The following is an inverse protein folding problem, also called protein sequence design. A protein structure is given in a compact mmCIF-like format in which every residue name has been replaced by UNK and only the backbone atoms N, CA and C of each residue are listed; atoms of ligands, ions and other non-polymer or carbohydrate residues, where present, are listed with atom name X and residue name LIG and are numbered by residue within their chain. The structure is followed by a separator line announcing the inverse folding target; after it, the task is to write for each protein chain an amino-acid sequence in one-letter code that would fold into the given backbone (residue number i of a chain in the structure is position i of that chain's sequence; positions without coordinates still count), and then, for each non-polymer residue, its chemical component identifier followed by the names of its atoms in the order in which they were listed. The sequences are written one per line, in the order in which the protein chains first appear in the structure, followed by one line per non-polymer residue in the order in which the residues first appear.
data_IF_828039713370
#
_entry.id   IF_828039713370
#
_cell.length_a   1.000
_cell.length_b   1.000
_cell.length_c   1.000
_cell.angle_alpha   90.00
_cell.angle_beta   90.00
_cell.angle_gamma   90.00
#
_symmetry.space_group_name_H-M   'P 1'
#
loop_
_entity.id
_entity.type
_entity.pdbx_description
1 polymer ?
#
# COMPACT_ATOMS: atom_id res chain seq x y z
N UNK A 1 6.04 -19.68 17.34
CA UNK A 1 6.25 -18.76 15.76
C UNK A 1 6.53 -17.63 15.72
N UNK A 2 7.68 -17.32 15.08
CA UNK A 2 8.49 -15.88 15.23
C UNK A 2 7.78 -14.55 14.00
N UNK A 3 7.80 -13.37 14.31
CA UNK A 3 7.42 -12.76 12.77
C UNK A 3 9.22 -12.51 12.23
N UNK A 4 8.95 -12.56 11.03
CA UNK A 4 10.22 -12.27 10.18
C UNK A 4 9.72 -10.92 9.92
N UNK A 5 11.31 -10.24 10.21
CA UNK A 5 11.75 -8.78 9.94
C UNK A 5 12.96 -8.37 9.12
N UNK A 6 12.83 -7.42 8.70
CA UNK A 6 14.03 -6.65 7.86
C UNK A 6 14.36 -5.08 8.09
N UNK A 7 15.06 -4.50 7.80
CA UNK A 7 15.08 -3.11 7.84
C UNK A 7 15.01 -2.44 6.73
N UNK A 8 14.40 -0.83 6.47
CA UNK A 8 13.97 0.07 5.45
C UNK A 8 14.60 1.23 6.30
N UNK A 9 15.17 1.98 4.85
CA UNK A 9 15.49 3.33 5.35
C UNK A 9 14.31 4.02 5.67
N UNK A 10 13.83 5.11 6.05
CA UNK A 10 12.99 6.33 6.22
C UNK A 10 12.40 6.94 5.05
N UNK A 11 11.96 7.20 4.68
CA UNK A 11 11.94 8.10 3.18
C UNK A 11 12.35 9.81 3.79
N UNK A 12 13.72 10.06 2.49
CA UNK A 12 13.68 10.99 3.19
C UNK A 12 12.96 12.41 2.81
N UNK A 13 12.65 13.40 3.43
CA UNK A 13 11.99 14.85 3.27
C UNK A 13 12.60 15.45 2.37
N UNK A 14 11.77 16.16 1.94
CA UNK A 14 12.15 16.72 0.93
C UNK A 14 13.28 17.92 1.14
N UNK A 15 14.60 17.38 0.32
CA UNK A 15 15.39 18.48 0.39
C UNK A 15 16.92 17.98 1.15
N UNK A 16 16.44 16.84 2.06
CA UNK A 16 17.38 16.08 2.68
C UNK A 16 18.51 14.95 2.07
N UNK A 17 19.59 15.04 1.63
CA UNK A 17 20.63 14.57 0.41
C UNK A 17 20.98 13.42 1.55
N UNK A 18 20.82 13.22 2.95
CA UNK A 18 21.11 12.48 3.80
C UNK A 18 21.26 11.24 3.66
N UNK A 19 21.86 10.17 4.02
CA UNK A 19 21.13 8.46 4.40
C UNK A 19 20.49 8.58 5.56
N UNK A 20 19.54 7.99 5.67
CA UNK A 20 18.14 8.67 6.64
C UNK A 20 18.32 6.96 7.49
N UNK A 21 18.61 7.18 8.74
CA UNK A 21 18.67 5.65 9.58
C UNK A 21 17.69 4.52 9.06
N UNK A 22 17.80 3.12 9.58
CA UNK A 22 17.70 2.42 8.92
C UNK A 22 16.79 2.01 10.60
N UNK A 23 15.30 1.34 10.14
CA UNK A 23 14.37 0.66 11.06
C UNK A 23 13.98 -0.61 10.80
N UNK A 24 13.96 -1.29 11.41
CA UNK A 24 12.95 -2.86 11.22
C UNK A 24 12.04 -2.56 11.31
N UNK A 25 11.07 -3.27 10.40
CA UNK A 25 9.99 -3.95 9.82
C UNK A 25 9.56 -4.92 9.30
N UNK A 26 8.12 -5.07 9.87
CA UNK A 26 8.02 -6.45 9.75
C UNK A 26 7.56 -7.17 8.00
N UNK A 27 8.13 -8.20 7.75
CA UNK A 27 8.03 -8.73 6.36
C UNK A 27 6.82 -9.71 6.36
N UNK A 28 5.74 -9.03 5.78
CA UNK A 28 4.31 -9.69 5.82
C UNK A 28 4.49 -10.68 5.58
N UNK A 29 3.77 -11.74 5.81
CA UNK A 29 3.70 -13.33 5.29
C UNK A 29 2.29 -13.33 4.40
N UNK A 30 1.64 -12.43 4.60
CA UNK A 30 0.10 -12.05 3.56
C UNK A 30 -0.54 -11.45 4.14
N UNK A 31 -1.77 -11.40 3.77
CA UNK A 31 -3.18 -11.22 4.59
C UNK A 31 -3.85 -11.91 4.66
N UNK A 32 -4.83 -12.87 6.13
CA UNK A 32 -5.38 -13.31 6.06
C UNK A 32 -7.32 -12.58 6.27
N UNK A 33 -7.57 -13.49 5.65
CA UNK A 33 -9.12 -12.76 5.62
C UNK A 33 -10.38 -13.12 6.36
N UNK A 34 -11.37 -12.57 6.48
CA UNK A 34 -12.68 -12.97 7.32
C UNK A 34 -12.80 -14.51 7.11
N UNK A 35 -12.84 -14.84 5.73
CA UNK A 35 -13.26 -16.49 5.66
C UNK A 35 -12.44 -17.39 6.15
N UNK A 36 -10.79 -16.89 6.03
CA UNK A 36 -9.93 -18.14 6.65
C UNK A 36 -10.27 -18.23 8.37
N UNK A 37 -10.03 -16.58 8.72
CA UNK A 37 -10.62 -16.59 10.09
C UNK A 37 -11.90 -16.95 10.57
N UNK A 38 -13.32 -17.19 9.90
CA UNK A 38 -14.51 -17.74 10.59
C UNK A 38 -14.11 -19.40 10.40
N UNK A 39 -13.47 -19.77 9.15
CA UNK A 39 -13.21 -21.47 9.68
C UNK A 39 -12.83 -21.53 10.48
N UNK A 40 -11.47 -21.16 10.88
CA UNK A 40 -10.40 -21.33 12.09
C UNK A 40 -11.49 -21.74 13.42
N UNK A 41 -12.03 -20.30 13.60
CA UNK A 41 -13.28 -20.43 14.87
C UNK A 41 -14.56 -21.28 14.84
N UNK A 42 -14.84 -21.35 13.66
CA UNK A 42 -16.24 -22.56 13.50
C UNK A 42 -15.11 -23.77 14.02
N UNK A 43 -14.04 -24.33 13.61
CA UNK A 43 -13.34 -25.68 13.86
C UNK A 43 -13.18 -25.44 15.35
N UNK A 44 -12.88 -24.55 16.37
CA UNK A 44 -12.86 -24.44 17.36
C UNK A 44 -14.23 -24.40 18.63
N UNK A 45 -15.43 -23.81 18.12
CA UNK A 45 -16.75 -23.74 18.55
C UNK A 45 -18.01 -23.79 17.87
N UNK A 46 -18.75 -23.48 18.45
CA UNK A 46 -20.71 -23.96 17.93
C UNK A 46 -21.32 -23.63 16.80
N UNK A 47 -20.01 -22.11 16.67
CA UNK A 47 -20.78 -21.19 15.33
C UNK A 47 -20.70 -21.55 14.20
N UNK A 48 -21.24 -21.64 13.24
CA UNK A 48 -21.11 -21.74 11.85
C UNK A 48 -20.40 -20.43 10.98
N UNK A 49 -19.91 -20.85 9.99
CA UNK A 49 -19.37 -19.55 9.30
C UNK A 49 -20.24 -18.46 8.72
N UNK A 50 -21.34 -19.12 8.68
CA UNK A 50 -22.46 -18.13 8.49
C UNK A 50 -23.30 -17.36 9.59
N UNK A 51 -23.00 -18.19 10.19
CA UNK A 51 -23.29 -17.08 11.70
C UNK A 51 -22.40 -15.77 12.18
N UNK A 52 -20.86 -16.55 11.82
CA UNK A 52 -19.94 -15.68 11.81
C UNK A 52 -19.95 -14.51 10.93
N UNK A 53 -19.92 -14.57 9.93
CA UNK A 53 -20.36 -13.71 8.51
C UNK A 53 -21.59 -13.05 8.98
N UNK A 54 -22.54 -13.08 9.36
CA UNK A 54 -23.50 -12.44 9.60
C UNK A 54 -23.60 -11.68 10.76
N UNK A 55 -22.69 -12.13 12.46
CA UNK A 55 -22.30 -11.19 12.78
C UNK A 55 -21.69 -9.90 12.43
N UNK A 56 -20.87 -9.97 11.53
CA UNK A 56 -19.46 -9.45 11.01
C UNK A 56 -20.51 -8.35 9.93
N UNK A 57 -20.78 -8.59 9.30
CA UNK A 57 -21.55 -7.58 9.02
C UNK A 57 -22.87 -6.80 9.73
N UNK A 58 -23.12 -7.44 10.66
CA UNK A 58 -23.93 -6.78 11.39
C UNK A 58 -23.38 -5.67 12.45
N UNK A 59 -21.81 -6.30 12.94
CA UNK A 59 -21.14 -5.56 13.37
C UNK A 59 -20.69 -4.11 12.72
N UNK A 60 -20.57 -4.48 11.35
CA UNK A 60 -19.86 -3.19 10.57
C UNK A 60 -21.30 -2.29 10.33
N UNK A 61 -22.01 -2.14 10.25
CA UNK A 61 -23.33 -1.44 10.27
C UNK A 61 -23.32 -1.38 10.99
N UNK A 62 -23.61 -1.57 12.29
CA UNK A 62 -23.52 -0.69 13.66
C UNK A 62 -22.53 0.23 14.01
N UNK A 63 -21.05 -0.45 13.66
CA UNK A 63 -19.85 0.66 13.82
C UNK A 63 -20.01 1.84 12.91
N UNK A 64 -20.71 1.73 11.57
CA UNK A 64 -20.30 2.47 10.89
C UNK A 64 -21.23 3.98 11.44
N UNK A 65 -22.87 3.38 11.57
CA UNK A 65 -23.61 4.29 11.75
C UNK A 65 -23.59 4.99 13.45
N UNK A 66 -22.79 4.17 14.63
CA UNK A 66 -22.66 4.99 15.39
C UNK A 66 -21.03 6.21 15.26
N UNK A 67 -20.29 5.82 14.58
CA UNK A 67 -19.64 6.66 13.77
C UNK A 67 -19.62 8.15 13.37
N UNK A 68 -20.85 7.31 12.54
CA UNK A 68 -21.43 8.75 11.96
C UNK A 68 -22.65 9.38 12.70
N UNK A 69 -23.17 9.34 13.92
CA UNK A 69 -23.66 10.06 14.83
C UNK A 69 -22.39 10.62 15.65
N UNK A 70 -21.21 10.37 15.65
CA UNK A 70 -19.92 11.10 16.26
C UNK A 70 -19.90 10.33 17.12
N UNK A 71 -20.02 9.35 17.75
CA UNK A 71 -19.52 8.32 18.68
C UNK A 71 -18.21 7.82 18.46
N UNK A 72 -17.87 7.37 19.83
CA UNK A 72 -16.86 6.58 19.73
C UNK A 72 -16.82 5.44 19.92
N UNK A 73 -16.35 4.34 18.99
CA UNK A 73 -16.85 2.52 19.23
C UNK A 73 -16.05 1.95 19.81
N UNK A 74 -15.77 1.29 21.09
CA UNK A 74 -15.03 0.39 21.90
C UNK A 74 -15.33 -0.54 21.34
N UNK A 75 -14.59 -1.96 20.56
CA UNK A 75 -15.28 -3.63 20.31
C UNK A 75 -13.97 -3.95 21.24
N UNK A 76 -14.80 -4.47 22.24
CA UNK A 76 -14.52 -5.01 23.09
C UNK A 76 -12.79 -4.97 23.85
N UNK A 77 -12.06 -5.96 23.56
CA UNK A 77 -10.68 -5.76 24.36
C UNK A 77 -9.80 -5.41 22.84
N UNK A 78 -10.35 -5.27 21.79
CA UNK A 78 -9.47 -5.19 20.38
C UNK A 78 -9.07 -3.70 20.77
N UNK A 79 -10.06 -2.96 20.71
CA UNK A 79 -9.99 -1.31 20.42
C UNK A 79 -10.85 -0.06 19.98
N UNK A 80 -10.59 1.05 20.07
CA UNK A 80 -11.49 1.83 19.77
C UNK A 80 -10.92 2.52 18.47
N UNK A 81 -12.53 2.46 18.04
CA UNK A 81 -12.73 3.59 16.49
C UNK A 81 -13.38 4.80 16.65
N UNK A 82 -12.61 5.51 15.62
CA UNK A 82 -13.01 7.11 15.99
C UNK A 82 -12.86 7.57 14.55
N UNK A 83 -13.93 8.22 14.45
CA UNK A 83 -13.78 9.31 12.94
C UNK A 83 -12.86 10.13 12.90
N UNK A 84 -12.38 10.96 11.96
CA UNK A 84 -12.27 12.31 11.79
C UNK A 84 -12.61 13.08 10.70
N UNK A 85 -12.22 14.40 10.89
CA UNK A 85 -12.80 15.09 10.17
C UNK A 85 -11.36 16.23 9.43
N UNK A 86 -12.47 16.44 8.47
CA UNK A 86 -11.10 17.49 7.41
C UNK A 86 -11.85 18.46 6.92
N UNK A 87 -11.27 19.89 6.77
CA UNK A 87 -11.63 21.01 6.54
C UNK A 87 -10.13 21.89 5.97
N UNK A 88 -10.11 22.95 5.29
CA UNK A 88 -9.27 23.93 5.21
C UNK A 88 -8.47 24.79 6.34
N UNK A 89 -7.53 24.85 6.84
CA UNK A 89 -6.99 25.34 7.54
C UNK A 89 -7.76 27.04 7.72
N UNK A 90 -8.09 27.43 9.35
CA UNK A 90 -8.46 28.34 9.33
C UNK A 90 -8.31 29.00 10.74
N UNK A 91 -7.86 30.66 10.94
CA UNK A 91 -7.37 31.21 11.96
C UNK A 91 -8.83 31.26 12.48
N UNK A 92 -10.13 31.89 12.45
CA UNK A 92 -11.51 31.72 12.90
C UNK A 92 -12.58 31.02 12.93
N UNK A 93 -13.18 30.28 13.74
CA UNK A 93 -14.44 29.15 13.90
C UNK A 93 -15.01 30.29 12.66
N UNK A 94 -15.34 31.82 12.64
CA UNK A 94 -16.48 31.93 11.47
C UNK A 94 -16.51 31.82 10.21
N UNK A 95 -15.09 31.66 9.93
CA UNK A 95 -14.48 31.56 8.39
C UNK A 95 -15.22 30.43 7.69
N UNK A 96 -15.11 29.15 8.17
CA UNK A 96 -15.34 28.01 7.76
C UNK A 96 -17.06 27.89 8.07
N UNK A 97 -17.53 27.36 7.13
CA UNK A 97 -19.32 26.71 7.47
C UNK A 97 -19.55 25.38 7.51
N UNK A 98 -20.09 24.54 8.04
CA UNK A 98 -20.34 23.10 8.30
C UNK A 98 -20.26 22.08 7.19
N UNK A 99 -20.85 23.11 6.28
CA UNK A 99 -21.10 22.67 4.54
C UNK A 99 -19.44 22.30 4.04
N UNK A 100 -18.53 23.03 4.53
CA UNK A 100 -16.81 22.68 4.00
C UNK A 100 -16.13 21.60 5.24
N UNK A 101 -16.76 21.59 5.93
CA UNK A 101 -16.37 20.38 6.84
C UNK A 101 -16.89 18.82 6.44
N UNK A 102 -15.54 17.84 6.52
CA UNK A 102 -16.56 16.75 5.97
C UNK A 102 -15.73 15.75 6.52
N UNK A 103 -16.52 14.05 6.80
CA UNK A 103 -15.39 12.85 7.08
C UNK A 103 -14.44 12.44 6.39
N UNK A 104 -13.07 12.04 6.99
CA UNK A 104 -11.62 12.11 6.50
C UNK A 104 -12.04 10.90 6.54
N UNK A 105 -11.93 10.19 7.71
CA UNK A 105 -11.19 8.59 7.87
C UNK A 105 -11.71 7.87 9.42
N UNK A 106 -11.91 6.82 9.33
CA UNK A 106 -11.71 6.35 10.58
C UNK A 106 -10.07 5.51 11.06
N UNK A 107 -10.16 6.26 12.80
CA UNK A 107 -8.91 6.04 12.99
C UNK A 107 -9.42 4.75 14.20
N UNK A 108 -8.41 3.88 14.26
CA UNK A 108 -8.24 3.01 15.27
C UNK A 108 -6.77 2.62 15.96
N UNK A 109 -7.53 2.60 17.34
CA UNK A 109 -6.22 2.39 18.49
C UNK A 109 -6.71 1.06 19.53
N UNK A 110 -5.66 0.34 18.87
CA UNK A 110 -5.72 -0.64 20.16
C UNK A 110 -5.39 -0.54 21.43
N UNK A 111 -6.42 -1.42 22.38
CA UNK A 111 -5.98 -1.43 23.62
C UNK A 111 -4.73 -2.00 23.96
N UNK A 112 -4.72 -1.85 25.59
CA UNK A 112 -2.93 -1.90 25.97
C UNK A 112 -3.22 -3.58 26.15
N UNK A 113 -4.27 -3.88 26.54
CA UNK A 113 -3.86 -5.76 26.21
C UNK A 113 -4.15 -6.05 24.97
N UNK A 114 -4.80 -5.52 23.98
CA UNK A 114 -4.62 -6.40 22.53
C UNK A 114 -3.47 -6.61 22.18
N UNK A 115 -2.53 -5.41 22.30
CA UNK A 115 -1.44 -5.00 22.32
C UNK A 115 -0.23 -5.73 22.43
N UNK A 116 -0.48 -6.22 23.66
CA UNK A 116 0.23 -6.94 24.50
C UNK A 116 -0.03 -8.39 23.92
N UNK A 117 -1.01 -8.71 24.23
CA UNK A 117 -1.45 -10.33 23.33
C UNK A 117 -0.95 -10.72 21.99
N UNK A 118 -1.17 -9.73 21.16
CA UNK A 118 -0.72 -9.56 19.88
C UNK A 118 1.59 -9.23 19.62
N UNK A 119 1.89 -9.20 20.75
CA UNK A 119 3.25 -9.32 20.76
C UNK A 119 3.73 -10.57 20.64
N UNK A 120 4.75 -10.95 20.15
CA UNK A 120 5.45 -12.70 20.10
C UNK A 120 7.00 -11.91 19.92
N UNK A 121 7.51 -13.16 19.68
CA UNK A 121 9.35 -13.37 19.08
C UNK A 121 9.54 -12.89 17.52
N UNK A 122 10.60 -12.57 17.57
CA UNK A 122 10.95 -11.96 15.77
C UNK A 122 12.15 -12.15 15.33
N UNK A 123 12.19 -12.93 14.26
CA UNK A 123 13.42 -13.12 13.42
C UNK A 123 13.94 -12.62 12.70
N UNK A 124 15.09 -12.22 12.02
CA UNK A 124 15.47 -12.08 10.71
C UNK A 124 15.03 -12.54 9.30
N UNK A 125 14.40 -12.22 8.32
CA UNK A 125 14.15 -13.03 7.60
C UNK A 125 15.16 -13.04 6.44
N UNK A 126 15.11 -14.48 5.84
CA UNK A 126 15.94 -15.06 5.09
C UNK A 126 16.03 -14.13 3.71
N UNK A 127 14.80 -13.76 3.09
CA UNK A 127 14.71 -13.13 2.00
C UNK A 127 14.09 -11.92 2.68
N UNK A 128 14.88 -11.08 3.23
CA UNK A 128 14.08 -9.38 3.09
C UNK A 128 13.27 -8.56 1.78
N UNK A 129 12.77 -7.55 2.17
CA UNK A 129 12.15 -6.61 1.68
C UNK A 129 13.01 -6.37 0.22
N UNK A 130 12.07 -6.64 -1.31
CA UNK A 130 12.55 -6.22 -2.36
C UNK A 130 12.98 -5.54 -2.82
N UNK A 131 14.15 -5.13 -2.89
CA UNK A 131 14.87 -3.60 -3.20
C UNK A 131 15.21 -3.49 -5.26
N UNK A 132 14.54 -2.41 -5.29
CA UNK A 132 15.03 -2.29 -6.97
C UNK A 132 16.52 -2.66 -7.02
N UNK A 133 17.07 -2.79 -7.99
CA UNK A 133 18.88 -3.10 -8.34
C UNK A 133 19.00 -1.59 -8.88
N UNK A 134 20.48 -1.31 -8.49
CA UNK A 134 21.49 -0.09 -8.63
C UNK A 134 21.61 0.08 -9.61
N UNK A 135 21.16 -0.12 -10.81
CA UNK A 135 21.60 -0.06 -12.37
C UNK A 135 21.29 1.33 -12.45
N UNK A 136 22.31 2.03 -12.77
CA UNK A 136 22.04 3.95 -13.70
C UNK A 136 21.08 3.42 -14.35
N UNK A 137 20.50 4.90 -14.65
CA UNK A 137 19.63 5.30 -15.88
C UNK A 137 19.72 4.73 -16.74
N UNK A 138 21.22 5.13 -17.26
CA UNK A 138 21.70 5.02 -18.78
C UNK A 138 21.68 3.59 -18.88
N UNK A 139 22.41 2.93 -18.45
CA UNK A 139 22.05 1.39 -18.40
C UNK A 139 20.97 0.45 -18.64
N UNK A 140 19.65 1.34 -17.49
CA UNK A 140 18.22 1.01 -18.12
C UNK A 140 17.23 1.54 -19.05
N UNK A 141 18.11 2.60 -19.75
CA UNK A 141 17.79 3.01 -20.90
C UNK A 141 18.35 2.33 -22.62
N UNK A 142 19.44 1.82 -21.96
CA UNK A 142 20.17 1.01 -23.31
C UNK A 142 19.67 -0.56 -23.13
N UNK A 143 19.15 -0.62 -22.10
CA UNK A 143 18.89 -1.95 -22.28
C UNK A 143 17.23 -2.14 -22.65
N UNK A 144 16.27 -1.26 -22.40
CA UNK A 144 14.90 -0.71 -22.90
C UNK A 144 15.21 -0.67 -24.71
N UNK A 145 16.17 0.27 -25.11
CA UNK A 145 16.32 0.55 -26.61
C UNK A 145 16.89 -1.09 -27.08
N UNK A 146 17.85 -1.75 -26.45
CA UNK A 146 18.22 -2.88 -27.30
C UNK A 146 17.16 -4.15 -27.23
N UNK A 147 16.01 -4.19 -25.97
CA UNK A 147 14.96 -5.01 -26.04
C UNK A 147 13.75 -4.91 -26.95
N UNK A 148 13.54 -3.24 -27.18
CA UNK A 148 12.28 -2.40 -28.74
C UNK A 148 13.18 -2.46 -29.68
N UNK A 149 14.42 -2.94 -30.06
CA UNK A 149 15.06 -3.15 -31.20
C UNK A 149 14.51 -4.61 -31.97
N UNK A 150 14.30 -5.51 -30.97
CA UNK A 150 14.25 -6.76 -31.00
C UNK A 150 12.57 -7.15 -31.12
N UNK A 151 11.51 -6.34 -30.03
CA UNK A 151 10.48 -7.02 -29.82
C UNK A 151 9.43 -5.33 -29.91
N UNK A 152 8.31 -5.40 -30.91
CA UNK A 152 7.40 -3.84 -30.88
C UNK A 152 7.29 -3.14 -29.92
N UNK A 153 6.40 -3.77 -28.27
CA UNK A 153 6.39 -3.68 -27.12
C UNK A 153 7.10 -3.98 -26.04
N UNK A 154 6.83 -2.94 -25.28
CA UNK A 154 7.24 -3.88 -23.78
C UNK A 154 6.16 -3.40 -22.77
N UNK A 155 6.16 -4.81 -21.46
CA UNK A 155 5.12 -4.48 -20.96
C UNK A 155 5.76 -3.82 -19.40
N UNK A 156 4.72 -3.45 -18.53
CA UNK A 156 5.92 -3.15 -17.06
C UNK A 156 6.21 -4.09 -16.23
N UNK A 157 5.95 -5.42 -16.73
CA UNK A 157 6.38 -6.72 -16.08
C UNK A 157 7.92 -7.13 -16.85
N UNK A 158 7.96 -6.89 -18.07
CA UNK A 158 9.12 -6.85 -18.64
C UNK A 158 10.44 -6.32 -18.21
N UNK A 159 9.99 -4.89 -17.90
CA UNK A 159 10.61 -4.05 -18.01
C UNK A 159 10.72 -3.58 -16.66
N UNK A 160 10.00 -4.13 -15.57
CA UNK A 160 10.94 -4.92 -14.33
C UNK A 160 11.91 -5.76 -14.11
N UNK A 161 11.48 -6.67 -14.83
CA UNK A 161 12.66 -8.15 -15.31
C UNK A 161 13.92 -7.15 -16.17
N UNK A 162 14.11 -6.32 -17.02
CA UNK A 162 14.82 -5.88 -17.79
C UNK A 162 16.00 -5.43 -16.75
N UNK A 163 15.09 -4.19 -16.19
CA UNK A 163 15.72 -3.25 -15.60
C UNK A 163 16.00 -3.92 -13.92
N UNK A 164 15.66 -5.05 -13.37
CA UNK A 164 15.53 -4.85 -11.73
C UNK A 164 15.21 -4.01 -10.68
N UNK A 165 14.12 -3.14 -11.27
CA UNK A 165 13.09 -2.53 -10.76
C UNK A 165 11.92 -2.95 -10.56
N UNK A 166 11.89 -2.32 -9.17
CA UNK A 166 10.82 -3.30 -8.43
C UNK A 166 9.09 -2.50 -9.05
N UNK A 167 8.05 -3.21 -9.32
CA UNK A 167 6.93 -2.83 -9.87
C UNK A 167 6.24 -1.57 -9.77
N UNK A 168 6.09 -0.22 -8.87
CA UNK A 168 6.52 1.01 -8.64
C UNK A 168 7.24 1.79 -8.81
N UNK A 169 8.44 1.26 -8.97
CA UNK A 169 9.62 2.16 -9.40
C UNK A 169 9.16 2.25 -11.18
N UNK A 170 9.21 0.95 -11.62
CA UNK A 170 9.36 0.23 -13.11
C UNK A 170 8.14 1.24 -13.83
N UNK A 171 6.98 1.25 -12.99
CA UNK A 171 5.81 2.21 -13.33
C UNK A 171 6.12 3.56 -13.93
N UNK A 172 6.36 4.32 -12.55
CA UNK A 172 7.13 5.59 -12.76
C UNK A 172 8.19 5.87 -13.86
N UNK A 173 8.30 5.24 -13.87
CA UNK A 173 9.69 5.65 -14.75
C UNK A 173 9.26 5.39 -16.53
N UNK A 174 8.65 4.41 -16.67
CA UNK A 174 7.85 4.25 -17.73
C UNK A 174 6.89 5.67 -18.02
N UNK A 175 5.96 5.56 -17.18
CA UNK A 175 5.04 7.24 -16.73
C UNK A 175 5.81 8.00 -17.54
N UNK A 176 7.03 8.51 -17.03
CA UNK A 176 8.28 9.74 -17.55
C UNK A 176 8.44 9.64 -19.19
N UNK A 177 9.05 8.16 -19.14
CA UNK A 177 9.25 7.94 -20.57
C UNK A 177 8.03 8.30 -22.03
N UNK A 178 6.61 8.21 -21.37
CA UNK A 178 5.64 8.54 -22.03
C UNK A 178 5.33 10.08 -22.09
N UNK A 179 5.37 10.53 -20.57
CA UNK A 179 5.65 11.87 -20.51
C UNK A 179 6.64 12.77 -21.07
N UNK A 180 7.54 12.34 -21.56
CA UNK A 180 8.86 12.72 -22.47
C UNK A 180 8.61 12.20 -23.71
N UNK A 181 7.53 12.08 -24.26
CA UNK A 181 7.48 11.37 -25.80
C UNK A 181 8.29 10.28 -26.11
N UNK A 182 8.87 9.54 -25.39
CA UNK A 182 10.03 8.60 -25.61
C UNK A 182 9.22 7.20 -26.41
N UNK A 183 8.17 6.68 -24.98
CA UNK A 183 7.30 6.33 -25.18
C UNK A 183 5.67 6.72 -26.03
N UNK A 184 5.03 5.76 -26.42
CA UNK A 184 3.42 5.81 -26.64
C UNK A 184 2.89 4.31 -25.45
N UNK A 185 1.36 4.98 -25.57
CA UNK A 185 0.95 3.64 -24.52
C UNK A 185 -0.34 3.08 -24.90
N UNK A 186 -0.78 1.62 -25.10
CA UNK A 186 -1.49 0.92 -25.86
C UNK A 186 -2.44 -0.19 -24.64
N UNK A 187 -3.36 0.02 -24.98
CA UNK A 187 -4.47 -0.99 -23.79
C UNK A 187 -5.23 -0.15 -22.77
N UNK A 188 -5.55 -0.64 -21.68
CA UNK A 188 -6.35 -0.21 -20.49
C UNK A 188 -5.71 -1.11 -18.83
N UNK A 189 -5.48 -0.41 -17.77
CA UNK A 189 -5.39 -1.55 -16.49
C UNK A 189 -4.52 -2.27 -16.73
N UNK A 190 -4.50 -3.51 -16.50
CA UNK A 190 -3.25 -4.26 -16.41
C UNK A 190 -2.62 -4.75 -17.47
N UNK A 191 -3.79 -4.46 -19.16
CA UNK A 191 -2.83 -5.13 -20.16
C UNK A 191 -2.49 -3.38 -21.36
N UNK A 192 -1.66 -2.71 -20.38
CA UNK A 192 -1.01 -1.58 -21.01
C UNK A 192 0.18 -1.80 -21.58
N UNK A 193 0.31 -1.83 -22.63
CA UNK A 193 1.72 -1.88 -23.58
C UNK A 193 2.19 -1.16 -23.61
N UNK A 194 3.77 -1.12 -23.65
CA UNK A 194 4.24 0.51 -24.44
C UNK A 194 5.41 0.31 -25.27
N UNK A 195 5.21 1.34 -26.37
CA UNK A 195 5.75 0.94 -27.77
C UNK A 195 6.83 2.08 -27.93
N UNK A 196 7.63 2.12 -29.17
CA UNK A 196 9.00 3.65 -28.79
C UNK A 196 7.79 4.06 -29.72
N UNK A 197 7.97 5.54 -29.30
CA UNK A 197 7.41 6.73 -30.06
C UNK A 197 8.08 6.97 -31.54
N UNK A 198 7.38 6.78 -32.59
CA UNK A 198 8.39 7.16 -33.93
C UNK A 198 8.67 8.37 -33.67
N UNK A 199 8.31 9.48 -33.18
CA UNK A 199 8.74 11.31 -33.69
C UNK A 199 10.11 11.34 -32.66
N UNK A 200 10.51 10.80 -31.75
CA UNK A 200 12.04 11.10 -31.31
C UNK A 200 13.21 9.42 -30.96
N UNK A 201 14.55 9.66 -31.54
CA UNK A 201 15.50 9.06 -31.10
C UNK A 201 15.40 9.35 -29.65
N UNK A 202 16.02 8.20 -28.98
CA UNK A 202 16.24 8.41 -27.58
C UNK A 202 17.73 8.69 -27.35
N UNK A 203 17.53 10.13 -26.70
CA UNK A 203 19.08 10.63 -26.56
C UNK A 203 19.19 10.39 -25.11
#
# INVERSE_FOLDING_TARGET
MAADYDFRRKPNEKGDEELQPLYPRIVSKGTIDCKRLFREISEASTFTEGDLAGIMVSLQEKVSYYLSEGYHVKLGEIGYFSASLKARPVMDKKEIRSVSISFDNVNFRATKWFRRRSSGTVTRAKFGFQESSDISEETRRLRLEAFLAKNHFITRREYSGLTGLLKGKAQRELNLLVENGVLNTRGYGNRIIYLKSENQPIK
#
